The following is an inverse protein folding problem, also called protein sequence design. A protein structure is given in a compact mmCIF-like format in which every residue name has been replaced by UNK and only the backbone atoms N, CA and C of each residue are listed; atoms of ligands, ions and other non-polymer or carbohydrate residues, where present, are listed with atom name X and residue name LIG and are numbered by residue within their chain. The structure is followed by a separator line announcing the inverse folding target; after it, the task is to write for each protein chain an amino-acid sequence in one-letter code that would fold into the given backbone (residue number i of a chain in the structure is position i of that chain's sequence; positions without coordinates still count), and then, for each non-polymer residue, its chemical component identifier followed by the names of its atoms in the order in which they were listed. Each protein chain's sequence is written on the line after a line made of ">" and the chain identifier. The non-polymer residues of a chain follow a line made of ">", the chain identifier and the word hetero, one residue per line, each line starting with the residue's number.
data_IF_356172959615
#
_entry.id   IF_356172959615
#
_cell.length_a   1.000
_cell.length_b   1.000
_cell.length_c   1.000
_cell.angle_alpha   90.00
_cell.angle_beta   90.00
_cell.angle_gamma   90.00
#
_symmetry.space_group_name_H-M   'P 1'
#
loop_
_entity.id
_entity.type
_entity.pdbx_description
1 polymer ?
#
# COMPACT_ATOMS: atom_id res chain seq x y z
N UNK A 1 24.18 2.18 20.30
CA UNK A 1 23.72 1.06 19.09
C UNK A 1 23.49 2.09 17.86
N UNK A 2 23.63 1.64 16.37
CA UNK A 2 23.76 2.91 15.58
C UNK A 2 22.17 1.55 15.15
N UNK A 3 21.27 2.74 15.11
CA UNK A 3 19.57 2.41 14.52
C UNK A 3 19.89 1.63 13.41
N UNK A 4 19.43 -0.03 12.92
CA UNK A 4 19.26 -0.80 11.89
C UNK A 4 18.91 0.67 10.93
N UNK A 5 19.19 0.09 9.49
CA UNK A 5 18.58 0.81 8.36
C UNK A 5 17.10 0.79 7.97
N UNK A 6 16.28 -0.37 8.87
CA UNK A 6 15.08 -0.55 8.90
C UNK A 6 14.26 0.26 9.60
N UNK A 7 15.24 0.35 10.69
CA UNK A 7 14.53 1.33 12.19
C UNK A 7 14.28 2.77 11.78
N UNK A 8 15.71 3.13 11.24
CA UNK A 8 15.66 4.58 10.49
C UNK A 8 14.08 4.99 9.47
N UNK A 9 14.28 4.02 8.77
CA UNK A 9 13.11 3.96 7.42
C UNK A 9 11.51 4.00 8.33
N UNK A 10 11.59 3.41 8.86
CA UNK A 10 10.30 3.19 9.78
C UNK A 10 9.79 4.43 10.80
N UNK A 11 10.79 5.38 10.57
CA UNK A 11 10.87 6.47 11.84
C UNK A 11 10.17 7.40 11.11
N UNK A 12 10.91 7.65 9.94
CA UNK A 12 10.82 8.60 8.99
C UNK A 12 9.77 8.15 7.70
N UNK A 13 9.23 7.07 7.88
CA UNK A 13 8.19 7.02 6.91
C UNK A 13 6.86 7.67 7.20
N UNK A 14 6.24 8.59 6.59
CA UNK A 14 4.73 9.26 6.67
C UNK A 14 3.64 9.23 6.00
N UNK A 15 3.17 9.22 6.37
CA UNK A 15 1.66 9.42 5.47
C UNK A 15 1.49 10.82 4.79
N UNK A 16 2.02 10.80 3.05
CA UNK A 16 2.40 11.87 2.48
C UNK A 16 0.76 12.09 1.81
N UNK A 17 0.45 12.97 1.91
CA UNK A 17 -0.68 13.75 1.02
C UNK A 17 -0.58 15.08 0.54
N UNK A 18 0.88 15.23 -0.02
CA UNK A 18 0.66 16.36 -1.10
C UNK A 18 1.87 16.04 -2.14
N UNK A 19 1.35 16.31 -3.28
CA UNK A 19 2.83 15.30 -4.18
C UNK A 19 2.98 16.60 -5.18
N UNK A 20 4.46 16.50 -5.43
CA UNK A 20 4.83 17.37 -6.55
C UNK A 20 4.31 17.16 -8.06
N UNK A 21 3.84 17.88 -9.24
CA UNK A 21 3.76 17.21 -10.60
C UNK A 21 4.76 16.78 -11.37
N UNK A 22 5.56 15.77 -10.99
CA UNK A 22 6.45 14.94 -11.53
C UNK A 22 5.95 13.51 -11.92
N UNK A 23 6.29 13.04 -12.83
CA UNK A 23 6.38 11.80 -13.18
C UNK A 23 7.34 10.61 -12.17
N UNK A 24 7.23 9.50 -12.06
CA UNK A 24 7.87 8.65 -11.02
C UNK A 24 8.03 7.60 -12.18
N UNK A 25 10.02 7.75 -12.37
CA UNK A 25 10.28 7.24 -13.22
C UNK A 25 9.98 5.28 -13.32
N UNK A 26 9.73 4.39 -14.52
CA UNK A 26 9.41 3.02 -14.51
C UNK A 26 10.65 2.50 -13.87
N UNK A 27 11.75 2.78 -13.46
CA UNK A 27 12.83 1.90 -12.75
C UNK A 27 12.65 1.96 -11.18
N UNK A 28 11.87 3.04 -10.71
CA UNK A 28 11.53 3.21 -9.09
C UNK A 28 10.22 2.80 -9.05
N UNK A 29 9.16 2.18 -9.98
CA UNK A 29 8.29 1.64 -9.94
C UNK A 29 8.49 0.15 -10.09
N UNK A 30 9.33 -0.27 -10.56
CA UNK A 30 9.39 -1.74 -11.03
C UNK A 30 10.16 -2.39 -9.33
N UNK A 31 11.16 -1.47 -8.60
CA UNK A 31 11.88 -1.67 -7.59
C UNK A 31 10.79 -1.49 -6.47
N UNK A 32 9.78 -0.90 -6.44
CA UNK A 32 8.93 -0.89 -5.47
C UNK A 32 7.68 -2.20 -5.50
N UNK A 33 7.31 -2.49 -6.93
CA UNK A 33 6.47 -3.90 -7.20
C UNK A 33 7.56 -5.12 -6.96
N UNK A 34 8.81 -4.93 -6.97
CA UNK A 34 10.03 -6.12 -6.62
C UNK A 34 9.44 -6.52 -4.75
N UNK A 35 9.86 -5.06 -4.33
CA UNK A 35 9.51 -5.02 -2.85
C UNK A 35 8.06 -5.92 -2.59
N UNK A 36 7.22 -5.50 -3.03
CA UNK A 36 5.98 -6.06 -2.75
C UNK A 36 5.71 -7.60 -3.46
N UNK A 37 6.32 -7.77 -4.57
CA UNK A 37 6.90 -9.43 -4.86
C UNK A 37 7.21 -10.21 -3.89
N UNK A 38 8.92 -9.82 -3.42
CA UNK A 38 9.31 -10.20 -2.29
C UNK A 38 8.23 -10.48 -0.73
N UNK A 39 7.40 -10.45 -0.73
CA UNK A 39 6.61 -10.13 1.00
C UNK A 39 6.47 -11.66 0.91
N UNK A 40 6.19 -11.92 2.30
CA UNK A 40 5.57 -13.31 2.51
C UNK A 40 4.09 -13.64 2.49
N UNK A 41 3.85 -14.56 2.30
CA UNK A 41 2.78 -15.19 2.51
C UNK A 41 2.42 -16.44 3.28
N UNK A 42 0.97 -16.23 3.62
CA UNK A 42 0.53 -17.56 4.32
C UNK A 42 0.78 -19.03 3.03
N UNK A 43 1.63 -20.06 3.47
CA UNK A 43 2.12 -20.99 3.33
C UNK A 43 2.67 -21.04 1.70
N UNK A 44 3.07 -19.95 1.38
CA UNK A 44 3.74 -18.95 0.36
C UNK A 44 2.62 -18.57 -0.99
N UNK A 45 1.79 -19.00 -0.98
CA UNK A 45 0.07 -18.56 -1.76
C UNK A 45 0.22 -17.76 -2.40
N UNK A 46 0.79 -16.48 -2.14
CA UNK A 46 1.44 -15.60 -3.05
C UNK A 46 -0.41 -14.84 -3.78
N UNK A 47 -1.75 -14.52 -3.36
CA UNK A 47 -2.61 -14.69 -3.23
C UNK A 47 -3.11 -12.71 -3.44
N UNK A 48 -1.84 -11.87 -3.88
CA UNK A 48 -1.44 -10.59 -4.14
C UNK A 48 -1.51 -10.28 -5.29
N UNK A 49 -1.72 -9.01 -5.32
CA UNK A 49 -1.54 -8.47 -7.32
C UNK A 49 -1.89 -6.95 -6.42
N UNK A 50 -0.81 -6.36 -7.52
CA UNK A 50 -0.84 -5.03 -7.90
C UNK A 50 -0.54 -4.35 -9.53
N UNK A 51 -1.64 -3.76 -8.82
CA UNK A 51 -1.76 -3.08 -10.51
C UNK A 51 -1.34 -1.38 -10.10
N UNK A 52 -0.94 -0.74 -11.13
CA UNK A 52 -0.39 0.43 -10.95
C UNK A 52 -1.21 1.45 -12.24
N UNK A 53 -1.79 2.73 -11.69
CA UNK A 53 -2.81 3.69 -12.43
C UNK A 53 -1.38 5.02 -12.28
N UNK A 54 -0.96 5.11 -13.41
CA UNK A 54 0.02 6.67 -13.99
C UNK A 54 -0.79 7.43 -15.04
N UNK A 55 -1.80 6.74 -15.75
CA UNK A 55 -2.57 7.11 -17.21
C UNK A 55 -3.37 8.22 -16.53
N UNK A 56 -3.96 9.60 -16.94
CA UNK A 56 -4.28 10.40 -16.53
C UNK A 56 -6.11 9.81 -16.26
N UNK A 57 -6.44 9.49 -17.44
CA UNK A 57 -7.74 8.82 -17.74
C UNK A 57 -7.81 7.99 -16.69
N UNK A 58 -7.09 7.07 -16.39
CA UNK A 58 -7.56 5.82 -15.00
C UNK A 58 -7.46 6.70 -13.93
N UNK A 59 -6.40 8.02 -13.23
CA UNK A 59 -6.40 8.32 -12.10
C UNK A 59 -7.72 9.06 -12.24
N UNK A 60 -8.44 10.10 -12.91
CA UNK A 60 -9.42 10.59 -13.33
C UNK A 60 -10.77 9.40 -12.94
N UNK A 61 -10.75 8.39 -12.83
CA UNK A 61 -11.61 7.37 -13.17
C UNK A 61 -11.54 7.17 -11.50
N UNK A 62 -10.59 6.68 -10.97
CA UNK A 62 -10.30 6.46 -9.51
C UNK A 62 -10.58 7.59 -8.51
N UNK A 63 -9.93 8.69 -8.83
CA UNK A 63 -10.47 9.99 -8.01
C UNK A 63 -12.31 9.73 -7.59
N UNK A 64 -12.88 9.15 -8.41
CA UNK A 64 -14.34 9.05 -8.64
C UNK A 64 -14.75 8.04 -7.65
N UNK A 65 -13.60 7.57 -6.76
CA UNK A 65 -13.80 6.31 -5.91
C UNK A 65 -13.71 7.02 -4.51
N UNK A 66 -12.85 7.94 -4.42
CA UNK A 66 -12.01 8.79 -3.04
C UNK A 66 -11.50 10.00 -3.39
N UNK A 67 -11.86 10.63 -2.77
CA UNK A 67 -11.73 11.75 -2.39
C UNK A 67 -10.23 12.02 -1.80
N UNK A 68 -8.91 10.96 -1.92
CA UNK A 68 -8.26 10.61 -0.80
C UNK A 68 -6.79 10.15 -1.99
N UNK A 69 -7.06 10.66 -2.83
CA UNK A 69 -5.79 10.41 -4.21
C UNK A 69 -4.85 11.80 -4.17
N UNK A 70 -5.26 12.89 -3.49
CA UNK A 70 -4.26 14.16 -3.32
C UNK A 70 -3.84 14.83 -4.56
N UNK A 71 -4.31 14.69 -5.90
CA UNK A 71 -3.58 14.71 -6.94
C UNK A 71 -2.27 14.25 -7.41
N UNK A 72 -1.55 12.75 -6.58
CA UNK A 72 -0.94 12.04 -7.15
C UNK A 72 -0.68 11.49 -8.37
N UNK A 73 0.58 11.86 -9.19
CA UNK A 73 0.59 11.06 -10.42
C UNK A 73 0.73 9.96 -10.80
N UNK A 74 0.79 8.90 -9.55
CA UNK A 74 0.96 7.82 -9.05
C UNK A 74 -0.03 7.32 -8.35
N UNK A 75 -0.78 5.85 -8.78
CA UNK A 75 -1.57 5.09 -7.62
C UNK A 75 -0.98 3.52 -7.72
N UNK A 76 -0.71 2.75 -6.44
CA UNK A 76 -1.03 1.62 -6.21
C UNK A 76 -2.10 1.12 -5.97
N UNK A 77 -2.95 0.31 -6.57
CA UNK A 77 -4.01 -0.75 -5.96
C UNK A 77 -3.60 -1.71 -6.06
N UNK A 78 -3.92 -2.22 -4.69
CA UNK A 78 -2.95 -3.35 -3.45
C UNK A 78 -4.55 -4.46 -3.72
N UNK A 79 -4.61 -5.36 -4.35
CA UNK A 79 -5.72 -6.43 -4.11
C UNK A 79 -5.31 -7.91 -3.92
N UNK A 80 -5.91 -8.56 -2.96
CA UNK A 80 -6.19 -10.03 -2.46
C UNK A 80 -6.83 -11.02 -3.03
N UNK A 81 -6.29 -12.17 -3.38
CA UNK A 81 -7.52 -13.00 -4.16
C UNK A 81 -7.87 -14.09 -3.32
N UNK A 82 -9.23 -14.05 -2.85
CA UNK A 82 -9.42 -14.71 -2.09
C UNK A 82 -9.74 -16.76 -2.44
N UNK A 83 -9.79 -17.08 -3.52
CA UNK A 83 -9.64 -18.31 -4.20
C UNK A 83 -8.46 -18.78 -4.32
N UNK A 84 -7.27 -17.98 -4.00
CA UNK A 84 -5.85 -18.47 -4.05
C UNK A 84 -5.41 -18.30 -2.71
N UNK A 85 -6.13 -17.58 -1.81
CA UNK A 85 -5.13 -17.81 -0.23
C UNK A 85 -5.50 -19.07 0.56
N UNK A 86 -4.43 -18.64 0.80
CA UNK A 86 -4.94 -20.10 2.55
C UNK A 86 -6.06 -19.81 3.44
N UNK A 87 -6.63 -20.67 3.89
CA UNK A 87 -7.98 -20.80 4.48
C UNK A 87 -7.67 -21.41 6.22
N UNK A 88 -7.44 -20.84 7.01
CA UNK A 88 -6.72 -21.27 8.53
C UNK A 88 -8.05 -22.50 8.99
N UNK A 89 -7.29 -23.63 9.24
CA UNK A 89 -7.92 -24.79 9.76
C UNK A 89 -8.72 -24.75 10.68
N UNK A 90 -8.49 -23.45 12.02
CA UNK A 90 -8.58 -23.38 13.28
C UNK A 90 -9.62 -22.28 13.53
N UNK A 91 -9.65 -21.52 12.83
CA UNK A 91 -10.90 -20.51 12.73
C UNK A 91 -11.26 -20.31 11.47
N UNK A 92 -11.06 -21.10 10.25
CA UNK A 92 -11.88 -20.61 9.00
C UNK A 92 -11.50 -19.28 8.60
N UNK A 93 -10.72 -18.63 8.90
CA UNK A 93 -10.46 -17.37 8.47
C UNK A 93 -9.59 -17.41 6.60
N UNK A 94 -10.11 -16.70 5.77
CA UNK A 94 -9.27 -16.56 4.80
C UNK A 94 -7.95 -15.49 4.71
N UNK A 95 -7.00 -15.84 4.42
CA UNK A 95 -6.29 -14.83 4.81
C UNK A 95 -5.30 -13.98 3.54
N UNK A 96 -6.37 -13.88 2.15
CA UNK A 96 -6.01 -12.78 1.31
C UNK A 96 -6.02 -11.72 1.53
N UNK A 97 -6.55 -10.94 2.74
CA UNK A 97 -6.30 -9.88 3.44
C UNK A 97 -5.04 -9.75 3.90
N UNK A 98 -4.60 -10.32 4.76
CA UNK A 98 -3.69 -10.51 5.85
C UNK A 98 -2.79 -10.62 4.49
N UNK A 99 -2.23 -11.41 3.43
CA UNK A 99 -1.20 -11.26 2.69
C UNK A 99 -0.88 -9.91 1.76
N UNK A 100 -2.19 -10.00 1.68
CA UNK A 100 -2.34 -8.54 0.56
C UNK A 100 -1.92 -6.67 1.54
N UNK A 101 -2.36 -6.71 3.19
CA UNK A 101 -1.55 -6.10 4.12
C UNK A 101 -0.05 -6.32 4.13
N UNK A 102 0.52 -7.25 4.04
CA UNK A 102 2.26 -7.69 4.39
C UNK A 102 2.70 -7.20 3.06
N UNK A 103 1.93 -7.49 1.86
CA UNK A 103 2.84 -6.85 0.77
C UNK A 103 2.73 -5.47 0.23
N UNK A 104 1.56 -4.71 0.94
CA UNK A 104 1.20 -3.25 0.56
C UNK A 104 2.03 -2.55 2.07
N UNK A 105 2.39 -3.31 3.01
CA UNK A 105 3.69 -2.73 3.80
C UNK A 105 4.72 -2.46 3.59
N UNK A 106 5.65 -4.06 2.50
CA UNK A 106 6.74 -3.78 1.86
C UNK A 106 6.52 -2.90 0.68
N UNK A 107 5.91 -2.51 -0.34
CA UNK A 107 5.37 -1.87 -0.78
C UNK A 107 5.76 -0.28 -0.48
N UNK A 108 4.85 -0.24 0.73
CA UNK A 108 4.66 1.12 1.15
C UNK A 108 6.14 1.65 1.63
N UNK A 109 6.81 0.96 2.58
CA UNK A 109 8.48 0.91 2.91
C UNK A 109 9.38 1.41 1.36
N UNK A 110 9.57 0.53 0.51
CA UNK A 110 10.31 0.86 -0.35
C UNK A 110 9.69 2.11 -1.06
N UNK A 111 8.76 2.60 -1.47
CA UNK A 111 8.89 3.65 -1.60
C UNK A 111 9.00 4.82 -0.84
N UNK A 112 9.48 4.99 0.90
CA UNK A 112 9.81 5.46 1.14
C UNK A 112 11.51 5.83 1.34
N UNK A 113 11.94 4.24 0.77
CA UNK A 113 13.60 4.14 1.08
C UNK A 113 13.98 4.59 -0.39
N UNK A 114 12.84 5.11 -1.39
CA UNK A 114 13.23 5.14 -2.61
C UNK A 114 13.44 6.95 -2.68
N UNK A 115 13.03 7.61 -1.57
CA UNK A 115 12.77 9.31 -1.39
C UNK A 115 11.31 9.58 -2.20
N UNK A 116 10.39 8.23 -2.30
CA UNK A 116 8.96 8.72 -2.43
C UNK A 116 8.12 9.01 -1.35
N UNK A 117 6.87 9.69 -1.53
CA UNK A 117 5.54 9.83 -0.36
C UNK A 117 4.76 8.78 -0.71
N UNK A 118 3.87 8.49 -0.08
CA UNK A 118 2.78 7.41 -0.20
C UNK A 118 1.90 7.52 0.79
N UNK A 119 0.76 7.34 0.30
CA UNK A 119 -0.03 7.56 1.75
C UNK A 119 -1.21 6.25 1.53
N UNK A 120 -1.12 5.40 2.72
CA UNK A 120 -2.76 3.98 2.38
C UNK A 120 -3.66 4.75 3.09
N UNK A 121 -4.76 4.57 1.50
CA UNK A 121 -6.18 4.72 1.91
C UNK A 121 -6.84 3.68 1.88
N UNK A 122 -7.20 3.37 2.76
CA UNK A 122 -8.57 2.60 3.22
C UNK A 122 -9.93 3.23 3.28
N UNK A 123 -9.89 4.24 2.68
CA UNK A 123 -11.16 5.16 2.54
C UNK A 123 -11.40 4.98 1.33
N UNK A 124 -12.45 4.60 0.63
CA UNK A 124 -12.36 4.20 -1.07
C UNK A 124 -13.72 3.10 -0.92
N UNK A 125 -14.41 3.13 -2.36
CA UNK A 125 -15.55 2.77 -2.62
C UNK A 125 -14.76 1.46 -3.37
N UNK A 126 -14.61 0.26 -2.74
CA UNK A 126 -13.88 -0.86 -3.24
C UNK A 126 -15.10 -1.62 -4.20
N UNK A 127 -16.39 -1.47 -4.28
CA UNK A 127 -17.07 -2.02 -5.56
C UNK A 127 -16.95 -0.91 -6.32
N UNK A 128 -16.98 0.38 -6.50
CA UNK A 128 -17.07 1.45 -7.54
C UNK A 128 -15.30 0.82 -8.33
N UNK A 129 -14.46 0.57 -7.72
CA UNK A 129 -12.85 0.38 -8.34
C UNK A 129 -12.75 -0.80 -8.96
N UNK A 130 -13.56 -1.57 -8.34
CA UNK A 130 -14.02 -3.23 -9.30
C UNK A 130 -14.76 -3.01 -10.54
N UNK A 131 -16.00 -1.58 -10.63
CA UNK A 131 -16.64 -1.91 -11.71
C UNK A 131 -16.38 -1.40 -12.77
N UNK A 132 -15.05 -0.10 -12.36
CA UNK A 132 -14.29 0.67 -13.51
C UNK A 132 -12.90 -0.53 -14.37
N UNK A 133 -12.97 -1.59 -13.73
CA UNK A 133 -11.83 -2.13 -14.09
C UNK A 133 -12.16 -3.99 -13.75
N UNK A 134 -13.78 -4.07 -14.05
CA UNK A 134 -14.49 -5.44 -14.18
C UNK A 134 -13.65 -6.52 -14.71
N UNK A 135 -12.82 -6.70 -15.67
CA UNK A 135 -11.68 -7.78 -16.42
C UNK A 135 -10.69 -8.24 -15.89
N UNK A 136 -9.87 -6.81 -15.74
CA UNK A 136 -8.73 -7.09 -14.72
C UNK A 136 -8.93 -7.14 -13.31
N UNK A 137 -10.04 -6.95 -12.55
CA UNK A 137 -10.40 -6.94 -11.17
C UNK A 137 -10.94 -8.08 -10.45
N UNK A 138 -11.43 -9.12 -11.72
CA UNK A 138 -12.18 -9.94 -11.50
C UNK A 138 -12.19 -11.41 -10.16
N UNK A 139 -12.65 -11.59 -9.11
CA UNK A 139 -12.21 -12.29 -8.32
C UNK A 139 -11.18 -11.92 -7.01
N UNK A 140 -10.48 -10.38 -7.24
CA UNK A 140 -9.87 -9.43 -6.29
C UNK A 140 -10.84 -9.08 -5.50
N UNK A 141 -10.44 -8.56 -4.35
CA UNK A 141 -10.90 -8.07 -3.34
C UNK A 141 -9.83 -6.86 -3.03
N UNK A 142 -10.06 -5.35 -3.40
CA UNK A 142 -8.98 -4.38 -2.99
C UNK A 142 -9.41 -3.96 -1.98
N UNK A 143 -8.26 -3.57 -1.72
CA UNK A 143 -7.39 -3.95 -0.15
C UNK A 143 -6.86 -2.13 0.69
N UNK A 144 -6.10 -1.56 -0.57
CA UNK A 144 -5.69 -0.46 -0.38
C UNK A 144 -5.14 0.21 -1.99
N UNK A 145 -5.53 1.94 -2.07
CA UNK A 145 -4.91 2.47 -2.29
C UNK A 145 -3.64 3.25 -2.14
N UNK A 146 -2.23 3.19 -2.66
CA UNK A 146 -1.44 3.69 -2.37
C UNK A 146 -1.18 5.48 -3.37
N UNK A 147 -1.62 6.46 -3.46
CA UNK A 147 -1.44 7.61 -3.90
C UNK A 147 0.01 7.71 -3.93
N UNK A 148 0.79 8.37 -4.83
CA UNK A 148 2.67 8.21 -4.53
C UNK A 148 3.07 8.85 -5.50
N UNK A 149 4.18 9.77 -5.05
CA UNK A 149 4.84 10.58 -6.08
C UNK A 149 6.11 11.30 -5.20
N UNK A 150 6.65 12.25 -5.57
CA UNK A 150 7.61 12.93 -5.03
C UNK A 150 6.80 14.02 -3.68
N UNK A 151 7.50 13.86 -2.67
CA UNK A 151 6.51 14.65 -1.20
C UNK A 151 6.68 16.83 -2.18
N UNK A 152 5.69 16.88 -1.74
CA UNK A 152 5.40 18.29 -1.88
C UNK A 152 5.69 18.89 -0.35
N UNK A 153 5.25 18.06 0.47
CA UNK A 153 5.08 18.41 2.51
C UNK A 153 5.50 17.23 2.81
N UNK A 154 6.06 17.87 4.27
CA UNK A 154 6.61 16.97 4.79
C UNK A 154 5.85 16.45 6.06
N UNK A 155 5.63 15.60 7.16
CA UNK A 155 5.17 14.68 7.54
C UNK A 155 3.95 15.61 8.59
N UNK A 156 3.08 15.58 8.96
CA UNK A 156 1.71 16.19 9.88
C UNK A 156 2.63 15.92 11.56
N UNK A 157 2.63 16.85 12.29
CA UNK A 157 2.39 16.12 13.81
C UNK A 157 2.29 15.18 14.34
N UNK A 158 0.65 14.42 13.92
CA UNK A 158 0.47 13.25 14.45
C UNK A 158 1.48 12.33 14.34
N UNK A 159 2.29 12.26 12.97
CA UNK A 159 3.72 11.66 12.72
C UNK A 159 4.38 10.97 13.70
N UNK A 160 4.36 12.11 14.89
CA UNK A 160 5.46 11.75 16.02
C UNK A 160 4.73 11.25 17.37
N UNK A 161 3.62 11.25 16.67
CA UNK A 161 2.83 10.19 18.35
C UNK A 161 2.82 9.25 17.97
N UNK A 162 3.14 8.50 19.31
CA UNK A 162 2.89 7.23 19.36
C UNK A 162 2.47 6.59 20.61
N UNK A 163 2.09 5.46 20.57
CA UNK A 163 1.99 4.76 22.08
C UNK A 163 3.00 4.50 22.86
N UNK A 164 3.31 4.63 23.99
CA UNK A 164 4.07 4.14 25.26
C UNK A 164 4.20 2.24 24.90
N UNK A 165 5.74 2.04 25.16
CA UNK A 165 6.11 0.53 24.54
C UNK A 165 5.46 -0.52 25.84
N UNK A 166 4.63 0.36 26.81
CA UNK A 166 4.04 -0.62 28.17
C UNK A 166 2.82 -0.68 27.36
N UNK A 167 2.22 0.36 26.73
CA UNK A 167 0.79 0.25 26.45
C UNK A 167 0.71 -0.42 24.68
N UNK A 168 2.19 -0.94 24.04
CA UNK A 168 2.08 -1.62 23.19
C UNK A 168 2.65 -3.08 22.61
N UNK A 169 3.60 -2.96 24.17
CA UNK A 169 3.94 -4.58 24.26
C UNK A 169 3.66 -5.41 25.28
N UNK A 170 3.76 -6.51 25.75
CA UNK A 170 2.94 -6.86 27.37
C UNK A 170 4.22 -8.43 27.12
N UNK A 171 4.47 -8.87 28.08
CA UNK A 171 5.44 -10.48 28.40
C UNK A 171 3.93 -11.25 29.00
N UNK A 172 3.61 -12.44 28.73
CA UNK A 172 3.26 -13.70 28.84
C UNK A 172 3.68 -14.40 29.62
#
# INVERSE_FOLDING_TARGET
>A
MANSGFLKLAEERYSCRAFENKPVPDELIDKILEAARLAPSAVNRQPVKVWVARRPEVLEKLATTTKYLFDAPLVFVVGGNPSQAWVSRHDGKNRAETDACIAATHLMMEIQDLGLGSCWVGSFDAAAVKALFPEEMEGWDIIALFPTGYPAAGPSERHAVRKSMEEFAGEL
#
